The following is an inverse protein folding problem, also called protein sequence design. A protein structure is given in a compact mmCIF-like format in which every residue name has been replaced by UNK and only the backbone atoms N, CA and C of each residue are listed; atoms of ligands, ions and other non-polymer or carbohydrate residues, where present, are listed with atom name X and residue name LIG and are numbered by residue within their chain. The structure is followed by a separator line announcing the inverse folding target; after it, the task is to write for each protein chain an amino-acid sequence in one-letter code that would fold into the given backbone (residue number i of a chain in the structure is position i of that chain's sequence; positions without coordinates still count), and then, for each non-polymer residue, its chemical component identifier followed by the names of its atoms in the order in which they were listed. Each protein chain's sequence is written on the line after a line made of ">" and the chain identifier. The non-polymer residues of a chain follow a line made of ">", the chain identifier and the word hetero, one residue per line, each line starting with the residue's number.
data_IF_910643319151
#
_entry.id   IF_910643319151
#
_cell.length_a   1.000
_cell.length_b   1.000
_cell.length_c   1.000
_cell.angle_alpha   90.00
_cell.angle_beta   90.00
_cell.angle_gamma   90.00
#
_symmetry.space_group_name_H-M   'P 1'
#
loop_
_entity.id
_entity.type
_entity.pdbx_description
1 polymer ?
#
# COMPACT_ATOMS: atom_id res chain seq x y z
N UNK A 1 3.78 20.52 21.66
CA UNK A 1 4.05 19.93 20.28
C UNK A 1 3.58 18.60 20.55
N UNK A 2 2.46 17.93 20.34
CA UNK A 2 2.21 16.81 20.31
C UNK A 2 3.74 16.20 19.01
N UNK A 3 4.44 15.48 19.50
CA UNK A 3 5.94 14.68 18.31
C UNK A 3 5.32 13.70 17.44
N UNK A 4 6.22 13.09 16.78
CA UNK A 4 6.09 12.05 16.08
C UNK A 4 5.19 11.14 16.51
N UNK A 5 4.90 10.32 16.29
CA UNK A 5 4.11 8.96 16.82
C UNK A 5 4.51 7.36 16.22
N UNK A 6 5.05 6.62 16.45
CA UNK A 6 5.12 5.10 15.76
C UNK A 6 4.69 4.08 16.80
N UNK A 7 3.83 3.52 15.30
CA UNK A 7 2.90 2.20 15.62
C UNK A 7 3.24 1.10 14.92
N UNK A 8 2.99 0.04 15.39
CA UNK A 8 3.38 -1.16 14.96
C UNK A 8 2.38 -1.86 14.81
N UNK A 9 1.98 -2.42 13.56
CA UNK A 9 1.21 -3.53 13.35
C UNK A 9 1.00 -4.88 12.54
N UNK A 10 0.46 -5.87 12.75
CA UNK A 10 0.54 -7.05 12.06
C UNK A 10 -0.54 -7.55 11.20
N UNK A 11 -0.32 -8.17 10.13
CA UNK A 11 -1.31 -8.32 9.25
C UNK A 11 -1.41 -10.17 9.06
N UNK A 12 -2.62 -10.47 8.96
CA UNK A 12 -2.46 -11.86 8.91
C UNK A 12 -2.65 -12.11 7.28
N UNK A 13 -1.55 -13.22 7.02
CA UNK A 13 -2.24 -14.19 6.05
C UNK A 13 -3.04 -14.74 5.01
N UNK A 14 -4.00 -14.16 4.33
CA UNK A 14 -4.99 -14.88 3.90
C UNK A 14 -4.68 -16.09 3.03
N UNK A 15 -4.17 -16.68 2.52
CA UNK A 15 -4.13 -17.52 1.46
C UNK A 15 -2.63 -17.97 0.56
N UNK A 16 -2.38 -18.69 -0.16
CA UNK A 16 -1.78 -19.01 -1.44
C UNK A 16 -1.52 -17.36 -2.27
N UNK A 17 -0.88 -16.48 -1.63
CA UNK A 17 -0.65 -15.23 -2.47
C UNK A 17 0.33 -14.15 -1.80
N UNK A 18 0.18 -12.84 -2.02
CA UNK A 18 0.75 -12.16 -1.55
C UNK A 18 -0.38 -10.64 -0.84
N UNK A 19 -1.42 -11.46 -0.15
CA UNK A 19 -2.38 -10.55 0.56
C UNK A 19 -2.78 -11.07 1.82
N UNK A 20 -2.86 -10.21 2.65
CA UNK A 20 -3.01 -10.10 4.40
C UNK A 20 -4.02 -9.51 4.52
N UNK A 21 -4.58 -9.67 5.59
CA UNK A 21 -5.64 -9.20 6.45
C UNK A 21 -5.71 -8.36 7.90
N UNK A 22 -6.22 -7.31 8.41
CA UNK A 22 -6.17 -7.06 10.01
C UNK A 22 -7.84 -6.22 10.17
N UNK A 23 -8.51 -7.18 10.53
CA UNK A 23 -9.70 -6.56 10.33
C UNK A 23 -9.88 -5.58 11.80
N UNK A 24 -8.99 -6.01 12.89
CA UNK A 24 -9.13 -5.43 14.17
C UNK A 24 -8.27 -4.16 13.83
N UNK A 25 -7.75 -3.89 13.05
CA UNK A 25 -7.68 -2.58 12.33
C UNK A 25 -7.95 -1.84 11.55
N UNK A 26 -9.06 -2.17 11.00
CA UNK A 26 -9.92 -2.02 10.03
C UNK A 26 -9.06 -2.45 8.29
N UNK A 27 -8.47 -3.10 8.06
CA UNK A 27 -7.36 -3.17 6.88
C UNK A 27 -8.18 -4.75 6.39
N UNK A 28 -9.11 -4.73 5.61
CA UNK A 28 -9.76 -5.40 4.79
C UNK A 28 -8.71 -6.01 4.06
N UNK A 29 -7.77 -5.71 2.93
CA UNK A 29 -7.03 -6.15 2.12
C UNK A 29 -5.63 -5.34 2.27
N UNK A 30 -4.46 -6.26 2.13
CA UNK A 30 -3.16 -5.34 2.04
C UNK A 30 -2.60 -6.65 0.82
N UNK A 31 -2.18 -6.23 -0.12
CA UNK A 31 -2.12 -6.81 -1.12
C UNK A 31 -0.46 -6.24 -1.73
N UNK A 32 0.58 -7.00 -2.24
CA UNK A 32 1.91 -6.58 -2.56
C UNK A 32 1.42 -6.79 -4.46
N UNK A 33 1.83 -5.62 -4.50
CA UNK A 33 0.80 -5.32 -6.54
C UNK A 33 2.47 -5.60 -6.76
N UNK A 34 3.19 -5.06 -7.02
CA UNK A 34 5.13 -5.73 -7.01
C UNK A 34 5.60 -4.97 -6.44
N UNK A 35 7.27 -5.89 -6.60
CA UNK A 35 8.34 -5.82 -5.39
C UNK A 35 9.34 -6.13 -6.36
N UNK A 36 10.81 -5.68 -6.65
CA UNK A 36 12.27 -6.78 -6.83
C UNK A 36 12.79 -6.96 -5.90
N UNK A 37 12.36 -6.70 -4.77
CA UNK A 37 12.69 -6.82 -3.09
C UNK A 37 13.62 -6.46 -2.71
N UNK A 38 14.76 -5.38 -3.82
CA UNK A 38 15.90 -5.16 -4.14
C UNK A 38 15.80 -3.56 -3.64
N UNK A 39 14.97 -2.84 -3.84
CA UNK A 39 15.00 -1.21 -3.93
C UNK A 39 13.27 -0.92 -3.87
N UNK A 40 12.20 -1.08 -4.51
CA UNK A 40 10.83 -0.80 -4.07
C UNK A 40 9.96 -1.94 -3.72
N UNK A 41 8.78 -1.49 -3.04
CA UNK A 41 7.34 -2.05 -3.07
C UNK A 41 6.12 -1.29 -3.31
N UNK A 42 5.45 -2.00 -4.07
CA UNK A 42 4.09 -1.30 -4.30
C UNK A 42 2.91 -2.18 -4.00
N UNK A 43 2.22 -1.35 -3.13
CA UNK A 43 1.03 -2.45 -1.68
C UNK A 43 -0.27 -1.50 -2.40
N UNK A 44 -1.28 -2.14 -2.49
CA UNK A 44 -2.51 -1.77 -2.56
C UNK A 44 -3.21 -2.64 -1.28
N UNK A 45 -3.77 -0.56 -0.49
CA UNK A 45 -4.56 -1.13 1.23
C UNK A 45 -5.99 -1.12 0.42
N UNK A 46 -7.15 -1.83 0.96
CA UNK A 46 -8.42 -1.44 1.15
C UNK A 46 -8.61 -1.45 2.49
N UNK A 47 -9.20 -0.30 3.31
CA UNK A 47 -8.99 0.28 5.06
C UNK A 47 -10.78 0.29 4.67
N UNK A 48 -11.15 -0.01 5.92
CA UNK A 48 -12.43 0.27 6.60
C UNK A 48 -12.81 1.37 7.53
N UNK A 49 -13.59 2.47 7.26
CA UNK A 49 -13.58 3.37 8.70
C UNK A 49 -14.96 3.55 8.96
N UNK A 50 -15.45 2.93 9.86
CA UNK A 50 -16.95 2.84 9.42
C UNK A 50 -17.81 2.13 8.92
N UNK A 51 -18.80 2.89 7.68
CA UNK A 51 -19.22 2.12 6.80
C UNK A 51 -18.56 2.76 5.52
N UNK A 52 -17.45 3.26 5.53
CA UNK A 52 -16.80 3.77 4.20
C UNK A 52 -15.63 2.42 4.06
N UNK A 53 -15.18 2.59 2.70
CA UNK A 53 -14.35 1.70 1.93
C UNK A 53 -13.47 2.45 1.53
N UNK A 54 -12.10 2.63 1.84
CA UNK A 54 -11.07 3.40 0.81
C UNK A 54 -10.17 2.57 0.28
N UNK A 55 -9.44 2.49 -0.66
CA UNK A 55 -8.49 2.50 -1.22
C UNK A 55 -7.10 2.96 -1.51
N UNK A 56 -6.02 2.61 -1.27
CA UNK A 56 -4.97 3.44 -1.47
C UNK A 56 -3.61 2.48 -2.63
N UNK A 57 -3.25 3.34 -3.12
CA UNK A 57 -1.76 2.40 -3.43
C UNK A 57 -0.33 3.62 -2.95
N UNK A 58 0.67 2.69 -2.16
CA UNK A 58 1.54 2.99 -1.54
C UNK A 58 2.88 2.66 -2.15
N UNK A 59 3.66 3.63 -2.52
CA UNK A 59 4.86 3.19 -3.21
C UNK A 59 6.15 3.72 -2.21
N UNK A 60 7.02 2.17 -1.33
CA UNK A 60 7.77 2.22 -0.60
C UNK A 60 9.18 2.06 -1.33
N UNK A 61 9.85 2.74 -1.12
CA UNK A 61 11.94 2.74 -1.52
C UNK A 61 12.68 2.89 -0.06
N UNK A 62 13.38 1.81 -0.45
CA UNK A 62 14.81 1.72 0.25
C UNK A 62 15.54 2.64 0.67
N UNK A 63 15.30 3.78 -0.21
CA UNK A 63 16.21 4.92 -0.10
C UNK A 63 15.10 6.55 -0.47
N UNK A 64 16.07 7.00 0.12
CA UNK A 64 14.60 8.66 0.20
C UNK A 64 14.04 8.78 -1.16
N UNK A 65 14.37 8.60 -2.23
CA UNK A 65 13.79 8.93 -3.53
C UNK A 65 13.59 7.20 -4.26
N UNK A 66 12.34 7.11 -4.73
CA UNK A 66 11.97 5.90 -5.54
C UNK A 66 13.05 6.20 -7.01
N UNK A 67 13.43 4.68 -7.48
CA UNK A 67 13.52 4.29 -8.78
C UNK A 67 13.02 4.77 -9.87
N UNK A 68 13.14 5.12 -11.01
CA UNK A 68 11.96 5.71 -11.94
C UNK A 68 11.25 3.85 -12.78
N UNK A 69 11.74 3.16 -12.75
CA UNK A 69 11.01 1.82 -12.49
C UNK A 69 10.10 1.53 -11.31
N UNK A 70 10.02 1.86 -10.52
CA UNK A 70 9.78 1.78 -9.31
C UNK A 70 8.25 3.19 -9.82
N UNK A 71 8.62 4.42 -9.94
CA UNK A 71 7.34 5.41 -10.38
C UNK A 71 6.71 4.96 -11.51
N UNK A 72 7.40 4.29 -12.68
CA UNK A 72 6.70 4.24 -13.94
C UNK A 72 5.69 3.09 -13.58
N UNK A 73 5.75 2.26 -12.45
CA UNK A 73 4.97 1.24 -12.33
C UNK A 73 3.90 1.51 -11.15
N UNK A 74 4.00 2.15 -10.50
CA UNK A 74 3.64 2.68 -9.80
C UNK A 74 2.19 3.88 -10.68
N UNK A 75 2.48 4.54 -11.43
CA UNK A 75 1.76 5.20 -12.52
C UNK A 75 0.80 3.96 -12.86
N UNK A 76 1.47 3.21 -13.12
CA UNK A 76 0.48 1.99 -14.29
C UNK A 76 -0.25 1.54 -13.23
N UNK A 77 -0.02 1.19 -12.03
CA UNK A 77 -1.10 0.68 -10.95
C UNK A 77 -1.90 1.62 -10.63
N UNK A 78 -1.45 2.62 -10.43
CA UNK A 78 -2.88 4.05 -9.96
C UNK A 78 -3.45 4.08 -11.04
N UNK A 79 -3.32 4.44 -12.44
CA UNK A 79 -4.37 4.77 -13.65
C UNK A 79 -4.97 3.28 -13.75
N UNK A 80 -4.51 2.24 -13.61
CA UNK A 80 -5.02 0.67 -14.04
C UNK A 80 -6.44 0.72 -12.92
N UNK A 81 -6.21 1.06 -11.38
CA UNK A 81 -7.07 0.70 -9.98
C UNK A 81 -8.14 2.25 -10.07
N UNK A 82 -8.15 3.18 -11.26
CA UNK A 82 -8.87 4.31 -10.95
C UNK A 82 -8.57 5.64 -10.13
N UNK A 83 -7.31 5.62 -9.50
CA UNK A 83 -6.65 6.83 -9.14
C UNK A 83 -6.27 7.33 -10.24
N UNK A 84 -6.81 8.59 -10.51
CA UNK A 84 -6.59 9.53 -11.43
C UNK A 84 -6.12 10.69 -10.56
N UNK A 85 -4.50 10.88 -11.09
CA UNK A 85 -3.97 12.34 -10.45
C UNK A 85 -5.46 13.74 -10.58
N UNK A 86 -5.37 14.20 -9.74
CA UNK A 86 -6.21 15.55 -9.65
C UNK A 86 -4.76 16.21 -10.01
N UNK A 87 -5.21 17.08 -11.59
CA UNK A 87 -4.38 17.78 -11.91
C UNK A 87 -4.72 19.22 -11.12
#
# INVERSE_FOLDING_TARGET
>A
LEGCKQNVVELLKRNSGWVFESPSLGVLEYRVLGTNFRDYAIIFTQLEFGDEAFNTVELYSRTETASQEALGLFSQWTEGLGFLSQQ
#
